data_IF_950679684606
#
_entry.id   IF_950679684606
#
_cell.length_a   1.000
_cell.length_b   1.000
_cell.length_c   1.000
_cell.angle_alpha   90.00
_cell.angle_beta   90.00
_cell.angle_gamma   90.00
#
_symmetry.space_group_name_H-M   'P 1'
#
loop_
_entity.id
_entity.type
_entity.pdbx_description
1 polymer ?
#
# COMPACT_ATOMS: atom_id res chain seq x y z
N UNK A 1 9.14 -6.96 8.66
CA UNK A 1 8.63 -5.92 8.34
C UNK A 1 10.09 -4.22 8.30
N UNK A 2 9.93 -3.56 7.25
CA UNK A 2 11.27 -2.50 7.29
C UNK A 2 10.57 -1.02 7.80
N UNK A 3 11.07 -0.17 8.31
CA UNK A 3 10.66 0.69 8.76
C UNK A 3 10.42 2.00 7.79
N UNK A 4 10.35 1.49 6.32
CA UNK A 4 9.87 3.05 5.36
C UNK A 4 9.56 1.81 3.67
N UNK A 5 9.55 0.82 4.18
CA UNK A 5 8.67 -0.46 3.53
C UNK A 5 7.94 -1.74 3.50
N UNK A 6 7.06 -1.89 2.79
CA UNK A 6 6.46 -3.43 3.06
C UNK A 6 7.13 -4.26 2.23
N UNK A 7 7.10 -5.67 2.49
CA UNK A 7 7.04 -6.87 1.35
C UNK A 7 6.04 -7.66 1.39
N UNK A 8 4.96 -8.17 0.76
CA UNK A 8 4.07 -9.09 0.58
C UNK A 8 3.86 -9.86 -0.27
N UNK A 9 3.78 -11.57 0.26
CA UNK A 9 3.10 -12.44 -1.15
C UNK A 9 2.25 -12.51 -0.94
N UNK A 10 1.32 -12.41 -2.06
CA UNK A 10 -0.15 -12.07 -2.20
C UNK A 10 -0.56 -13.34 -3.73
N UNK A 11 -1.66 -13.78 -3.22
CA UNK A 11 -2.47 -14.27 -4.50
C UNK A 11 -3.33 -13.43 -5.05
N UNK A 12 -3.22 -13.00 -6.55
CA UNK A 12 -4.13 -11.99 -6.91
C UNK A 12 -4.92 -12.64 -8.11
N UNK A 13 -6.36 -12.21 -7.89
CA UNK A 13 -7.00 -13.44 -9.21
C UNK A 13 -6.52 -12.67 -10.45
N UNK A 14 -6.60 -13.94 -11.85
CA UNK A 14 -6.08 -13.06 -13.13
C UNK A 14 -6.85 -12.03 -13.63
N UNK A 15 -8.60 -11.81 -13.13
CA UNK A 15 -9.28 -11.18 -13.63
C UNK A 15 -8.56 -9.47 -12.99
N UNK A 16 -8.48 -9.14 -12.14
CA UNK A 16 -8.23 -8.27 -10.79
C UNK A 16 -6.60 -7.87 -11.39
N UNK A 17 -6.39 -6.53 -12.24
CA UNK A 17 -4.56 -6.05 -12.40
C UNK A 17 -4.35 -5.89 -11.28
N UNK A 18 -3.11 -5.99 -10.90
CA UNK A 18 -1.93 -5.57 -10.00
C UNK A 18 -1.85 -4.09 -9.92
N UNK A 19 -2.28 -3.19 -10.93
CA UNK A 19 -2.45 -1.99 -10.44
C UNK A 19 -3.77 -1.74 -10.07
N UNK A 20 -4.80 -2.43 -10.36
CA UNK A 20 -6.42 -2.14 -9.47
C UNK A 20 -5.90 -2.17 -8.01
N UNK A 21 -5.26 -3.42 -8.26
CA UNK A 21 -5.28 -4.26 -6.03
C UNK A 21 -4.21 -3.87 -5.73
N UNK A 22 -3.23 -3.03 -6.27
CA UNK A 22 -2.09 -1.64 -5.84
C UNK A 22 -2.74 -0.46 -5.24
N UNK A 23 -3.56 -0.27 -5.68
CA UNK A 23 -4.61 1.34 -6.01
C UNK A 23 -5.41 0.78 -4.96
N UNK A 24 -6.30 -0.04 -4.90
CA UNK A 24 -7.08 -0.47 -3.21
C UNK A 24 -6.14 -0.24 -2.22
N UNK A 25 -5.56 -1.06 -2.06
CA UNK A 25 -4.25 -1.66 -0.95
C UNK A 25 -3.45 -0.41 -0.56
N UNK A 26 -2.90 0.51 -1.35
CA UNK A 26 -2.25 1.44 -0.89
C UNK A 26 -3.28 2.52 -0.42
N UNK A 27 -4.65 2.97 -0.74
CA UNK A 27 -5.57 3.55 -0.65
C UNK A 27 -6.02 3.47 0.30
N UNK A 28 -6.97 2.61 0.62
CA UNK A 28 -7.45 1.94 2.46
C UNK A 28 -6.14 1.67 3.27
N UNK A 29 -4.91 1.24 3.06
CA UNK A 29 -4.05 1.04 4.62
C UNK A 29 -4.47 2.30 4.73
N UNK A 30 -4.20 3.08 3.75
CA UNK A 30 -3.28 4.95 3.97
C UNK A 30 -4.71 5.64 4.53
N UNK A 31 -5.91 5.00 4.67
CA UNK A 31 -6.87 5.76 5.29
C UNK A 31 -7.21 4.96 6.28
N UNK A 32 -6.72 3.82 6.79
CA UNK A 32 -6.96 3.25 8.19
C UNK A 32 -5.98 3.47 8.99
N UNK A 33 -4.55 3.88 8.38
CA UNK A 33 -3.10 4.26 9.34
C UNK A 33 -3.11 5.74 9.86
N UNK A 34 -4.13 6.97 8.87
CA UNK A 34 -4.69 7.79 9.66
C UNK A 34 -5.11 8.07 10.40
N UNK A 35 -6.85 7.21 10.30
CA UNK A 35 -7.66 6.67 11.05
C UNK A 35 -7.26 6.23 12.76
N UNK A 36 -6.23 5.27 12.96
CA UNK A 36 -6.00 4.95 14.32
C UNK A 36 -4.70 5.92 14.57
N UNK A 37 -4.03 6.50 14.00
CA UNK A 37 -2.59 7.24 14.51
C UNK A 37 -2.84 8.51 13.54
N UNK A 38 -3.24 9.38 14.55
CA UNK A 38 -3.94 10.56 14.45
C UNK A 38 -2.59 11.43 14.22
N UNK A 39 -1.78 11.04 15.17
CA UNK A 39 -0.38 12.49 14.88
C UNK A 39 0.58 11.79 13.64
N UNK A 40 0.27 10.87 12.95
CA UNK A 40 1.09 10.72 11.53
C UNK A 40 0.34 12.02 10.69
N UNK A 41 -1.28 11.91 10.91
CA UNK A 41 -1.56 13.09 9.61
C UNK A 41 -0.86 14.42 9.90
N UNK A 42 -0.06 14.85 11.06
CA UNK A 42 0.60 15.69 11.19
C UNK A 42 2.30 15.38 10.61
N UNK A 43 2.47 14.47 10.88
CA UNK A 43 3.99 13.71 9.95
C UNK A 43 3.54 14.19 8.19
N UNK A 44 2.64 13.78 8.28
CA UNK A 44 2.28 13.19 6.34
C UNK A 44 1.51 14.88 5.67
N UNK A 45 1.71 16.13 6.57
CA UNK A 45 0.47 17.01 6.05
C UNK A 45 -0.17 16.66 4.97
N UNK A 46 0.37 16.16 3.73
CA UNK A 46 -0.63 15.85 2.70
C UNK A 46 -1.44 14.36 2.58
N UNK A 47 -1.21 13.96 3.54
CA UNK A 47 -1.86 12.70 3.92
C UNK A 47 -1.74 11.27 2.66
N UNK A 48 0.02 11.80 2.29
CA UNK A 48 0.51 10.88 1.72
C UNK A 48 1.08 10.00 2.46
N UNK A 49 0.89 8.87 2.60
CA UNK A 49 1.43 7.76 3.31
C UNK A 49 2.47 6.69 2.73
N UNK A 50 1.79 6.26 2.08
CA UNK A 50 2.99 5.38 0.49
C UNK A 50 3.39 6.63 -0.49
N UNK A 51 4.83 6.07 -1.08
CA UNK A 51 5.28 6.33 -1.89
C UNK A 51 4.37 6.06 -3.58
N UNK A 52 4.25 6.73 -4.73
CA UNK A 52 3.70 6.71 -5.64
C UNK A 52 3.92 5.56 -6.56
N UNK A 53 4.89 5.02 -7.03
CA UNK A 53 5.27 4.07 -7.00
C UNK A 53 4.95 2.36 -6.54
N UNK A 54 5.19 1.58 -6.91
CA UNK A 54 5.27 0.20 -5.97
C UNK A 54 6.18 -0.55 -7.25
N UNK A 55 7.21 -1.96 -6.31
CA UNK A 55 7.81 -3.08 -7.21
C UNK A 55 6.71 -3.99 -7.12
N UNK A 56 6.85 -4.88 -8.42
CA UNK A 56 6.34 -6.06 -8.09
C UNK A 56 7.15 -7.02 -8.89
N UNK A 57 6.91 -8.50 -8.50
CA UNK A 57 8.01 -9.58 -9.23
C UNK A 57 6.83 -10.82 -9.35
N UNK A 58 6.76 -11.31 -10.45
CA UNK A 58 5.58 -12.31 -10.72
C UNK A 58 6.14 -13.73 -10.28
N UNK A 59 6.49 -14.67 -9.45
CA UNK A 59 6.51 -15.92 -9.29
C UNK A 59 5.85 -16.69 -10.00
N UNK A 60 6.34 -17.39 -10.99
CA UNK A 60 5.16 -18.75 -11.90
C UNK A 60 4.57 -19.58 -10.17
N UNK A 61 3.74 -19.83 -10.19
CA UNK A 61 3.19 -21.03 -9.13
C UNK A 61 3.69 -22.51 -9.84
#
# INVERSE_FOLDING_TARGET
>A
MMPNHVHMLVAIPPKISVSAFMGYLKGKSALMIFEKHANLKYKYGNRKFWAEGYYVSTGLK
#
